data_IF_921759871119
#
_entry.id   IF_921759871119
#
_cell.length_a   1.000
_cell.length_b   1.000
_cell.length_c   1.000
_cell.angle_alpha   90.00
_cell.angle_beta   90.00
_cell.angle_gamma   90.00
#
_symmetry.space_group_name_H-M   'P 1'
#
loop_
_entity.id
_entity.type
_entity.pdbx_description
1 polymer ?
#
# COMPACT_ATOMS: atom_id res chain seq x y z
N UNK A 1 9.45 4.97 -3.36
CA UNK A 1 9.11 5.63 -1.76
C UNK A 1 9.90 6.33 -1.10
N UNK A 2 9.44 7.35 -0.66
CA UNK A 2 10.44 8.14 0.55
C UNK A 2 9.93 7.97 2.19
N UNK A 3 11.11 7.59 3.16
CA UNK A 3 11.01 7.00 4.16
C UNK A 3 10.06 7.98 4.93
N UNK A 4 9.24 7.91 5.40
CA UNK A 4 8.52 9.29 6.33
C UNK A 4 9.22 9.57 7.89
N UNK A 5 9.49 10.38 8.54
CA UNK A 5 9.93 10.86 9.78
C UNK A 5 9.32 11.19 10.42
N UNK A 6 8.98 10.19 11.49
CA UNK A 6 7.98 10.93 12.28
C UNK A 6 8.47 11.14 13.57
N UNK A 7 9.38 11.40 13.80
CA UNK A 7 10.15 12.30 15.18
C UNK A 7 10.37 13.79 14.67
N UNK A 8 10.44 13.91 13.19
CA UNK A 8 9.80 15.23 12.63
C UNK A 8 9.41 15.95 12.59
N UNK A 9 8.03 15.21 12.53
CA UNK A 9 6.90 15.25 11.84
C UNK A 9 6.30 15.73 13.49
N UNK A 10 6.51 15.04 14.86
CA UNK A 10 5.72 15.06 15.97
C UNK A 10 6.77 16.26 16.69
N UNK A 11 7.56 16.84 16.35
CA UNK A 11 8.30 17.92 16.39
C UNK A 11 7.58 19.41 16.18
N UNK A 12 6.65 19.82 16.91
CA UNK A 12 6.13 21.36 17.03
C UNK A 12 6.63 22.37 15.70
N UNK A 13 7.84 22.44 16.18
CA UNK A 13 8.97 23.36 15.80
C UNK A 13 8.95 22.98 14.20
N UNK A 14 8.83 22.04 14.11
CA UNK A 14 9.19 22.03 12.63
C UNK A 14 8.88 21.99 11.96
N UNK A 15 7.25 22.72 11.92
CA UNK A 15 6.19 23.30 11.32
C UNK A 15 5.74 22.31 9.78
N UNK A 16 5.95 21.32 10.02
CA UNK A 16 4.93 20.00 8.78
C UNK A 16 3.77 20.10 9.06
N UNK A 17 3.00 19.95 8.02
CA UNK A 17 1.83 19.45 7.73
C UNK A 17 1.62 18.56 6.48
N UNK A 18 0.83 17.22 6.45
CA UNK A 18 0.90 16.14 5.59
C UNK A 18 0.02 16.60 5.21
N UNK A 19 -0.59 16.45 3.80
CA UNK A 19 -1.41 16.98 2.74
C UNK A 19 -1.66 15.90 2.47
N UNK A 20 -3.25 15.31 2.34
CA UNK A 20 -3.98 13.91 2.12
C UNK A 20 -4.66 14.41 0.75
N UNK A 21 -4.55 13.96 -0.59
CA UNK A 21 -5.60 14.34 -1.79
C UNK A 21 -6.57 13.71 -1.92
N UNK A 22 -6.31 12.34 -1.28
CA UNK A 22 -7.97 11.17 -1.15
C UNK A 22 -8.29 11.03 -0.11
N UNK A 23 -9.32 10.48 0.12
CA UNK A 23 -10.04 9.98 1.32
C UNK A 23 -9.23 8.69 1.77
N UNK A 24 -8.89 8.22 0.64
CA UNK A 24 -7.51 6.93 0.80
C UNK A 24 -6.34 7.10 1.84
N UNK A 25 -5.20 8.30 1.38
CA UNK A 25 -4.26 8.99 1.89
C UNK A 25 -4.91 9.26 3.08
N UNK A 26 -6.20 9.94 3.57
CA UNK A 26 -6.25 10.02 4.92
C UNK A 26 -6.47 9.52 5.83
N UNK A 27 -7.60 8.35 5.28
CA UNK A 27 -7.27 7.24 5.86
C UNK A 27 -6.20 6.18 6.27
N UNK A 28 -5.30 5.92 5.58
CA UNK A 28 -3.99 5.41 5.77
C UNK A 28 -3.20 6.54 6.61
N UNK A 29 -3.09 7.90 6.43
CA UNK A 29 -2.19 8.43 7.30
C UNK A 29 -2.82 8.63 8.55
N UNK A 30 -4.05 8.78 9.30
CA UNK A 30 -4.73 8.66 10.13
C UNK A 30 -4.65 7.64 11.07
N UNK A 31 -4.31 6.21 10.59
CA UNK A 31 -4.15 4.68 11.15
C UNK A 31 -2.80 4.90 11.03
N UNK A 32 -1.92 5.61 10.14
CA UNK A 32 -0.36 5.61 11.19
C UNK A 32 0.30 6.54 12.14
N UNK A 33 -0.68 7.73 11.91
CA UNK A 33 -0.43 8.55 13.17
C UNK A 33 -0.91 7.72 14.63
N UNK A 34 -2.06 6.82 14.57
CA UNK A 34 -2.70 6.12 15.37
C UNK A 34 -1.87 4.88 16.00
N UNK A 35 -0.93 4.19 15.20
CA UNK A 35 0.08 3.53 14.97
C UNK A 35 1.28 4.12 15.88
N UNK A 36 1.73 5.15 15.14
CA UNK A 36 2.49 5.83 16.22
C UNK A 36 2.40 6.36 17.23
N UNK A 37 0.57 6.26 18.43
CA UNK A 37 0.75 6.15 19.51
C UNK A 37 0.02 8.07 19.38
N UNK A 38 -0.24 8.61 18.69
CA UNK A 38 -0.81 9.92 18.18
C UNK A 38 -2.45 10.07 18.51
N UNK A 39 -3.07 11.33 18.74
CA UNK A 39 -4.49 11.23 19.08
C UNK A 39 -4.98 12.88 18.64
N UNK A 40 -5.81 13.08 18.24
CA UNK A 40 -6.55 14.07 17.87
C UNK A 40 -6.54 14.80 19.29
N UNK A 41 -6.40 16.42 18.71
CA UNK A 41 -6.02 17.33 20.17
C UNK A 41 -6.99 17.09 21.70
N UNK A 42 -8.47 16.77 20.76
CA UNK A 42 -9.33 16.15 21.91
C UNK A 42 -9.15 15.19 22.47
N UNK A 43 -8.32 14.27 22.20
CA UNK A 43 -8.07 13.02 23.01
C UNK A 43 -8.54 11.95 22.09
N UNK A 44 -9.79 11.83 21.20
CA UNK A 44 -10.05 10.69 20.38
C UNK A 44 -8.97 10.14 19.73
N UNK A 45 -9.41 9.14 19.29
CA UNK A 45 -8.66 8.47 18.37
C UNK A 45 -8.88 9.10 16.74
N UNK A 46 -7.70 8.63 16.24
CA UNK A 46 -7.73 9.19 14.33
C UNK A 46 -9.02 7.67 13.86
N UNK A 47 -9.04 6.65 14.35
CA UNK A 47 -9.84 5.44 13.70
C UNK A 47 -11.53 6.00 13.57
N UNK A 48 -11.71 6.70 14.36
CA UNK A 48 -13.36 7.37 14.35
C UNK A 48 -13.39 8.09 13.82
N UNK A 49 -12.57 9.47 12.91
CA UNK A 49 -12.80 9.89 12.29
C UNK A 49 -11.60 11.11 11.12
N UNK A 50 -11.56 11.25 9.88
CA UNK A 50 -10.36 11.69 9.36
C UNK A 50 -10.37 12.93 9.58
N UNK A 51 -11.57 13.41 9.17
CA UNK A 51 -11.81 14.64 9.21
C UNK A 51 -11.93 15.44 7.51
N UNK A 52 -11.60 14.47 6.73
CA UNK A 52 -11.03 14.68 5.53
C UNK A 52 -11.99 15.64 4.45
N UNK A 53 -13.67 15.07 4.60
CA UNK A 53 -14.43 15.69 4.52
C UNK A 53 -14.78 17.42 4.46
N UNK A 54 -14.11 18.10 4.90
CA UNK A 54 -13.86 18.86 6.02
C UNK A 54 -13.45 20.25 4.52
N UNK A 55 -11.80 19.45 4.29
CA UNK A 55 -11.46 20.38 3.27
C UNK A 55 -11.15 19.32 1.76
N UNK A 56 -11.47 18.20 2.17
CA UNK A 56 -11.46 17.41 0.87
C UNK A 56 -9.83 17.36 0.39
N UNK A 57 -9.44 17.33 -0.91
CA UNK A 57 -7.85 17.58 -1.62
C UNK A 57 -6.87 18.14 -0.86
N UNK A 58 -7.75 19.81 -0.60
CA UNK A 58 -6.87 20.61 0.52
C UNK A 58 -6.77 20.07 1.84
N UNK A 59 -6.81 18.66 2.39
CA UNK A 59 -6.69 18.72 3.71
C UNK A 59 -5.27 18.64 4.00
N UNK A 60 -4.82 19.16 4.63
CA UNK A 60 -3.59 19.04 5.84
C UNK A 60 -3.33 18.73 7.66
N UNK A 61 -2.70 17.81 7.45
CA UNK A 61 -2.95 16.96 8.65
C UNK A 61 -1.51 17.13 9.77
N UNK A 62 -1.65 17.75 11.08
CA UNK A 62 -0.42 18.78 11.95
C UNK A 62 0.07 17.17 13.27
N UNK A 63 1.45 17.43 13.03
CA UNK A 63 1.86 16.65 14.57
C UNK A 63 1.33 17.53 15.73
N UNK A 64 0.54 18.21 16.09
CA UNK A 64 -0.36 18.58 17.04
C UNK A 64 -1.82 17.91 17.44
N UNK A 65 -2.02 16.98 16.46
CA UNK A 65 -3.14 16.37 16.55
C UNK A 65 -4.10 17.31 15.90
N UNK A 66 -4.08 18.23 14.81
CA UNK A 66 -4.81 18.89 14.38
C UNK A 66 -5.10 18.78 12.76
N UNK A 67 -6.21 19.42 11.96
CA UNK A 67 -6.22 19.27 10.69
C UNK A 67 -6.80 20.56 9.99
N UNK A 68 -5.91 20.93 9.00
CA UNK A 68 -6.93 22.40 8.32
C UNK A 68 -6.68 22.42 6.98
N UNK A 69 -6.93 23.31 6.27
CA UNK A 69 -6.85 23.30 4.87
C UNK A 69 -5.47 23.38 4.78
N UNK A 70 -4.76 23.25 3.11
CA UNK A 70 -3.95 23.59 2.89
C UNK A 70 -3.55 25.20 2.21
N UNK A 71 -4.32 25.89 1.99
CA UNK A 71 -4.25 27.41 1.90
C UNK A 71 -3.59 28.09 3.75
N UNK A 72 -4.08 27.26 4.94
CA UNK A 72 -3.50 27.68 5.83
C UNK A 72 -2.10 27.23 6.31
N UNK A 73 -1.61 26.07 6.05
CA UNK A 73 -0.60 25.91 5.81
C UNK A 73 0.36 26.46 5.18
N UNK A 74 -0.02 27.01 3.85
CA UNK A 74 0.56 27.76 2.86
C UNK A 74 0.99 29.11 3.74
N UNK A 75 0.12 29.83 4.30
CA UNK A 75 -0.24 30.99 5.00
C UNK A 75 0.91 31.11 6.23
N UNK A 76 0.74 30.16 6.65
CA UNK A 76 1.64 29.65 8.28
C UNK A 76 2.64 29.35 7.97
N UNK A 77 3.41 29.06 6.38
CA UNK A 77 4.94 28.33 6.52
C UNK A 77 4.96 27.44 6.84
N UNK A 78 4.06 26.53 6.64
CA UNK A 78 4.31 24.67 6.98
C UNK A 78 5.39 24.16 5.71
N UNK A 79 6.29 23.54 6.28
CA UNK A 79 6.94 22.16 5.30
C UNK A 79 5.47 21.50 5.01
N UNK A 80 5.19 21.28 3.57
CA UNK A 80 3.93 20.54 3.05
C UNK A 80 4.50 19.25 2.60
N UNK A 81 4.20 17.87 3.31
CA UNK A 81 4.37 16.74 2.48
C UNK A 81 3.29 16.25 1.94
N UNK A 82 3.78 15.53 1.09
CA UNK A 82 2.44 15.23 0.29
C UNK A 82 2.76 13.43 0.57
N UNK A 83 1.27 12.86 1.24
CA UNK A 83 1.35 11.67 2.21
C UNK A 83 1.73 10.57 0.95
N UNK A 84 0.84 10.73 -0.70
CA UNK A 84 1.14 9.96 -1.33
C UNK A 84 2.36 9.68 -1.75
N UNK A 85 3.57 10.44 -1.65
CA UNK A 85 5.19 10.43 -1.65
C UNK A 85 5.68 9.06 -0.81
N UNK A 86 4.78 8.39 0.78
CA UNK A 86 4.81 8.25 2.06
C UNK A 86 4.16 6.85 1.98
N UNK A 87 3.35 7.22 1.46
CA UNK A 87 1.82 6.02 1.33
C UNK A 87 2.47 4.67 0.18
N UNK A 88 2.48 3.82 0.31
CA UNK A 88 2.73 2.22 0.20
C UNK A 88 1.29 2.44 -0.49
N UNK A 89 0.74 2.48 -1.90
CA UNK A 89 -0.44 2.52 -2.28
C UNK A 89 -0.39 0.49 -2.56
N UNK A 90 -1.36 0.01 -1.83
CA UNK A 90 -1.76 -1.50 -1.83
C UNK A 90 -2.32 -1.34 -3.37
N UNK A 91 -1.57 -2.52 -4.21
CA UNK A 91 -2.09 -2.74 -5.18
C UNK A 91 -3.02 -3.89 -4.74
N UNK A 92 -4.32 -3.79 -5.17
CA UNK A 92 -5.20 -4.70 -5.29
C UNK A 92 -6.20 -5.34 -6.03
N UNK A 93 -7.13 -5.95 -6.10
CA UNK A 93 -8.19 -7.00 -7.26
C UNK A 93 -8.38 -5.36 -7.84
N UNK A 94 -8.94 -4.52 -7.61
CA UNK A 94 -9.80 -3.29 -8.09
C UNK A 94 -8.43 -2.30 -8.93
N UNK A 95 -7.63 -3.01 -8.85
CA UNK A 95 -6.26 -1.78 -9.35
C UNK A 95 -5.96 -2.47 -10.91
N UNK A 96 -6.11 -3.75 -11.20
CA UNK A 96 -6.15 -4.74 -12.18
C UNK A 96 -7.61 -4.12 -13.48
N UNK A 97 -6.49 -3.50 -14.57
CA UNK A 97 -7.38 -3.00 -15.54
C UNK A 97 -7.16 -4.08 -16.82
N UNK A 98 -8.34 -3.76 -18.10
CA UNK A 98 -8.02 -4.55 -18.98
C UNK A 98 -6.52 -4.64 -19.68
N UNK A 99 -5.98 -4.98 -20.37
CA UNK A 99 -4.49 -5.17 -21.08
C UNK A 99 -3.56 -4.94 -19.96
N UNK A 100 -3.66 -5.15 -18.67
CA UNK A 100 -2.71 -5.76 -17.66
C UNK A 100 -2.63 -7.10 -18.10
N UNK A 101 -1.37 -7.40 -17.54
CA UNK A 101 -0.71 -8.92 -17.50
C UNK A 101 -0.55 -9.25 -15.96
N UNK A 102 -0.97 -10.29 -15.53
CA UNK A 102 -0.64 -11.21 -14.17
C UNK A 102 0.27 -12.50 -14.57
N UNK A 103 0.75 -12.28 -13.14
CA UNK A 103 1.92 -13.92 -13.01
C UNK A 103 1.68 -13.98 -11.86
N UNK A 104 1.86 -15.72 -11.85
CA UNK A 104 1.19 -16.19 -10.60
C UNK A 104 2.20 -16.18 -9.76
N UNK A 105 2.16 -17.32 -8.33
CA UNK A 105 2.96 -17.50 -7.76
C UNK A 105 3.76 -18.98 -8.05
N UNK A 106 2.95 -20.19 -9.28
CA UNK A 106 2.98 -21.14 -9.51
C UNK A 106 3.10 -21.04 -11.36
N UNK A 107 4.51 -21.06 -11.32
CA UNK A 107 5.06 -21.08 -13.37
C UNK A 107 4.43 -21.55 -14.45
N UNK A 108 3.49 -22.87 -13.45
CA UNK A 108 3.50 -23.89 -14.65
C UNK A 108 1.88 -23.23 -15.41
N UNK A 109 1.04 -22.22 -14.66
CA UNK A 109 0.05 -21.77 -15.61
C UNK A 109 0.34 -20.43 -16.49
N UNK A 110 1.75 -20.17 -16.53
CA UNK A 110 2.13 -18.81 -17.35
C UNK A 110 1.54 -17.44 -16.84
N UNK A 111 1.85 -16.66 -17.52
CA UNK A 111 1.43 -15.16 -17.83
C UNK A 111 -0.36 -15.09 -18.35
N UNK A 112 -1.27 -14.28 -17.55
CA UNK A 112 -2.69 -13.89 -17.48
C UNK A 112 -3.42 -12.40 -18.67
N UNK A 113 -3.76 -12.08 -19.64
CA UNK A 113 -4.14 -11.46 -19.61
C UNK A 113 -5.21 -11.02 -19.14
N UNK A 114 -5.19 -9.90 -18.06
CA UNK A 114 -6.84 -9.35 -17.14
C UNK A 114 -7.48 -8.81 -18.58
N UNK A 115 -8.83 -9.09 -18.83
CA UNK A 115 -9.95 -8.15 -20.13
C UNK A 115 -10.97 -8.88 -19.50
N UNK A 116 -12.04 -7.94 -19.95
CA UNK A 116 -13.53 -8.20 -19.17
C UNK A 116 -13.88 -8.74 -18.24
N UNK A 117 -13.25 -8.62 -16.97
CA UNK A 117 -13.09 -9.55 -15.91
C UNK A 117 -12.70 -11.00 -15.77
N UNK A 118 -11.90 -11.09 -16.55
CA UNK A 118 -11.09 -12.39 -16.60
C UNK A 118 -9.69 -12.80 -16.74
N UNK A 119 -9.13 -13.37 -15.71
CA UNK A 119 -7.42 -13.59 -16.69
C UNK A 119 -7.45 -14.81 -17.70
N UNK A 120 -6.70 -14.54 -18.46
CA UNK A 120 -6.67 -15.48 -19.74
C UNK A 120 -5.71 -15.96 -20.17
N UNK A 121 -5.52 -16.84 -20.48
CA UNK A 121 -4.05 -17.40 -20.72
C UNK A 121 -4.10 -18.85 -22.14
N UNK A 122 -3.04 -19.29 -22.76
CA UNK A 122 -2.95 -20.22 -23.74
C UNK A 122 -3.41 -21.28 -23.35
N UNK A 123 -4.19 -21.82 -22.36
CA UNK A 123 -4.37 -22.94 -21.29
C UNK A 123 -5.68 -22.60 -20.84
N UNK A 124 -6.45 -21.33 -21.08
CA UNK A 124 -7.66 -21.30 -20.50
C UNK A 124 -8.03 -19.57 -20.05
N UNK A 125 -8.64 -19.98 -18.72
CA UNK A 125 -9.43 -18.66 -18.69
C UNK A 125 -10.03 -18.83 -16.94
N UNK A 126 -10.16 -17.52 -16.37
CA UNK A 126 -10.23 -18.13 -14.83
C UNK A 126 -11.18 -16.42 -14.66
N UNK A 127 -11.82 -16.20 -13.84
CA UNK A 127 -13.06 -15.61 -13.45
C UNK A 127 -12.04 -14.45 -12.34
N UNK A 128 -11.92 -13.42 -12.58
CA UNK A 128 -11.22 -12.21 -12.02
C UNK A 128 -11.76 -12.19 -10.20
N UNK A 129 -13.44 -13.01 -10.22
CA UNK A 129 -14.42 -13.09 -9.46
C UNK A 129 -13.87 -14.16 -8.21
N UNK A 130 -12.94 -14.66 -8.56
CA UNK A 130 -12.16 -16.14 -7.60
C UNK A 130 -11.14 -15.54 -7.06
N UNK A 131 -10.80 -14.05 -7.38
CA UNK A 131 -9.92 -13.97 -6.46
C UNK A 131 -10.42 -12.29 -5.56
N UNK A 132 -9.63 -12.09 -4.00
CA UNK A 132 -10.32 -11.30 -3.28
C UNK A 132 -8.82 -10.16 -3.39
N UNK A 133 -9.72 -9.04 -2.27
CA UNK A 133 -8.65 -7.66 -2.98
C UNK A 133 -7.47 -8.01 -2.81
N UNK A 134 -7.03 -8.93 -1.89
CA UNK A 134 -5.22 -9.05 -2.19
C UNK A 134 -4.70 -10.04 -3.10
N UNK A 135 -5.12 -10.03 -3.84
CA UNK A 135 -5.12 -10.74 -5.35
C UNK A 135 -4.79 -12.08 -4.86
N UNK A 136 -5.42 -12.88 -4.17
CA UNK A 136 -5.38 -14.40 -3.75
C UNK A 136 -6.53 -15.11 -4.16
N UNK A 137 -6.58 -16.05 -4.87
CA UNK A 137 -7.64 -17.12 -5.26
C UNK A 137 -8.46 -17.18 -4.11
N UNK A 138 -9.70 -17.52 -3.93
CA UNK A 138 -10.53 -18.03 -2.61
C UNK A 138 -10.51 -19.18 -2.73
N UNK A 139 -10.26 -19.87 -3.26
CA UNK A 139 -10.67 -21.49 -3.76
C UNK A 139 -9.05 -22.56 -3.72
N UNK A 140 -8.55 -21.89 -4.38
CA UNK A 140 -7.01 -22.37 -4.33
C UNK A 140 -5.68 -21.92 -3.85
N UNK A 141 -4.55 -22.15 -3.56
CA UNK A 141 -3.62 -21.62 -3.33
C UNK A 141 -2.63 -20.70 -4.52
N UNK A 142 -3.45 -20.28 -5.40
CA UNK A 142 -3.04 -19.54 -6.23
C UNK A 142 -2.79 -17.96 -5.75
N UNK A 143 -1.59 -17.64 -5.78
CA UNK A 143 -1.71 -15.79 -5.68
C UNK A 143 -0.91 -15.19 -7.14
N UNK A 144 -1.72 -13.80 -7.32
CA UNK A 144 -0.83 -13.12 -8.47
C UNK A 144 0.42 -12.40 -7.30
N UNK A 145 1.38 -12.19 -8.09
CA UNK A 145 2.68 -12.12 -7.65
C UNK A 145 3.19 -10.98 -7.92
N UNK A 146 3.08 -10.92 -9.70
CA UNK A 146 3.12 -9.45 -10.43
C UNK A 146 2.44 -9.29 -11.12
N UNK A 147 2.44 -8.19 -12.02
CA UNK A 147 1.35 -7.39 -12.59
C UNK A 147 2.20 -6.66 -13.43
N UNK A 148 1.92 -6.65 -15.10
CA UNK A 148 2.89 -6.10 -16.01
C UNK A 148 1.94 -5.24 -16.77
N UNK A 149 2.30 -4.43 -17.26
CA UNK A 149 1.80 -3.13 -18.42
C UNK A 149 2.40 -3.94 -19.73
N UNK A 150 1.54 -3.46 -20.47
CA UNK A 150 2.51 -4.02 -22.14
C UNK A 150 2.82 -2.82 -22.85
N UNK A 151 3.83 -2.78 -23.06
CA UNK A 151 4.91 -2.09 -23.85
C UNK A 151 4.50 -1.68 -25.22
N UNK A 152 4.31 -2.79 -25.80
CA UNK A 152 3.58 -2.08 -27.43
C UNK A 152 2.36 -3.50 -27.67
N UNK A 153 1.97 -3.12 -28.81
CA UNK A 153 0.71 -3.91 -29.09
C UNK A 153 1.64 -4.78 -30.17
N UNK A 154 1.58 -6.13 -30.12
CA UNK A 154 1.89 -7.54 -30.76
C UNK A 154 1.05 -8.38 -31.35
N UNK A 155 1.30 -9.68 -32.03
CA UNK A 155 0.53 -10.81 -32.11
C UNK A 155 -0.31 -11.14 -30.51
N UNK A 156 -1.19 -11.51 -30.03
CA UNK A 156 -1.72 -12.20 -29.24
C UNK A 156 -0.97 -12.97 -28.42
N UNK A 157 -0.06 -14.00 -29.37
CA UNK A 157 0.87 -15.40 -29.23
C UNK A 157 2.31 -14.57 -28.42
N UNK A 158 2.37 -13.52 -29.00
CA UNK A 158 3.64 -12.53 -28.11
C UNK A 158 3.63 -11.55 -27.31
N UNK A 159 2.49 -11.30 -27.35
CA UNK A 159 2.10 -10.17 -26.56
C UNK A 159 2.53 -9.95 -24.93
N UNK A 160 2.12 -10.96 -24.55
CA UNK A 160 2.54 -11.29 -22.93
C UNK A 160 4.31 -11.89 -22.90
N UNK A 161 4.70 -11.78 -24.23
CA UNK A 161 6.41 -12.32 -23.65
C UNK A 161 7.41 -10.88 -23.05
N UNK A 162 8.00 -11.35 -21.89
CA UNK A 162 9.18 -10.50 -21.23
C UNK A 162 9.47 -9.73 -21.88
N UNK A 163 9.93 -9.10 -22.98
CA UNK A 163 10.46 -8.29 -23.75
C UNK A 163 9.31 -7.65 -23.83
N UNK A 164 7.95 -7.65 -24.19
CA UNK A 164 6.93 -6.95 -24.28
C UNK A 164 6.32 -6.38 -22.86
N UNK A 165 7.05 -6.98 -21.60
CA UNK A 165 6.22 -6.68 -20.29
C UNK A 165 6.82 -5.32 -19.17
N UNK A 166 6.69 -4.22 -18.70
CA UNK A 166 7.00 -3.54 -18.00
C UNK A 166 6.46 -3.87 -16.42
N UNK A 167 7.14 -4.27 -15.58
CA UNK A 167 6.70 -4.72 -14.10
C UNK A 167 5.83 -3.26 -13.55
N UNK A 168 4.57 -3.25 -13.29
CA UNK A 168 4.16 -2.18 -12.67
C UNK A 168 3.77 -2.53 -11.11
N UNK A 169 4.09 -4.04 -10.53
CA UNK A 169 3.66 -4.62 -8.94
C UNK A 169 4.09 -5.89 -9.02
N UNK A 170 4.79 -5.92 -8.05
CA UNK A 170 5.94 -6.94 -7.69
C UNK A 170 4.70 -7.68 -5.91
N UNK A 171 4.46 -8.42 -5.57
CA UNK A 171 4.01 -9.04 -4.47
C UNK A 171 5.54 -9.18 -3.30
N UNK A 172 5.59 -8.06 -2.11
CA UNK A 172 6.23 -8.21 -1.20
C UNK A 172 6.11 -9.43 -0.64
N UNK A 173 7.39 -10.12 -0.70
CA UNK A 173 7.44 -11.63 -0.19
C UNK A 173 7.31 -11.06 1.66
N UNK A 174 6.40 -11.65 1.86
CA UNK A 174 5.71 -12.09 3.55
C UNK A 174 6.88 -13.01 3.85
N UNK A 175 8.28 -12.32 4.68
CA UNK A 175 9.39 -13.09 5.41
C UNK A 175 8.20 -14.24 6.11
N UNK A 176 8.41 -15.13 6.10
CA UNK A 176 7.73 -16.81 6.74
C UNK A 176 9.08 -16.63 7.46
N UNK A 177 9.12 -16.59 8.78
CA UNK A 177 10.35 -16.28 10.23
C UNK A 177 9.29 -17.47 10.90
N UNK A 178 10.69 -18.64 11.50
CA UNK A 178 9.87 -19.47 12.70
C UNK A 178 9.63 -18.40 13.79
N UNK A 179 9.21 -19.24 15.08
CA UNK A 179 8.99 -18.49 16.54
C UNK A 179 10.57 -18.50 17.16
N UNK A 180 11.39 -19.37 16.42
CA UNK A 180 12.95 -18.85 16.89
C UNK A 180 13.08 -18.29 16.47
N UNK A 181 13.26 -18.26 15.41
CA UNK A 181 14.12 -17.11 14.32
C UNK A 181 13.70 -15.20 14.53
N UNK A 182 12.15 -15.20 15.35
CA UNK A 182 11.66 -14.16 15.89
C UNK A 182 12.26 -13.84 17.34
N UNK A 183 12.04 -14.73 17.71
CA UNK A 183 12.71 -14.71 19.51
C UNK A 183 13.86 -13.98 19.23
N UNK A 184 15.35 -14.83 18.40
CA UNK A 184 16.42 -14.74 18.18
C UNK A 184 16.82 -13.28 17.69
N UNK A 185 15.88 -12.67 17.07
CA UNK A 185 16.17 -11.11 16.41
C UNK A 185 15.61 -10.31 17.47
N UNK A 186 14.79 -10.60 17.55
CA UNK A 186 14.25 -9.78 19.13
C UNK A 186 15.52 -9.78 19.97
N UNK A 187 15.95 -11.04 20.93
CA UNK A 187 16.78 -10.84 21.67
C UNK A 187 18.09 -9.75 21.41
N UNK A 188 18.81 -10.21 19.98
CA UNK A 188 19.52 -9.07 19.33
C UNK A 188 19.06 -7.96 19.42
N UNK A 189 17.87 -7.33 19.21
CA UNK A 189 17.58 -6.29 18.73
C UNK A 189 17.34 -5.28 20.52
N UNK A 190 16.94 -6.25 21.57
CA UNK A 190 17.12 -5.99 23.09
C UNK A 190 17.69 -6.10 23.93
N UNK A 191 18.85 -7.13 23.27
CA UNK A 191 19.60 -7.16 24.70
C UNK A 191 19.26 -8.10 25.55
N UNK A 192 18.04 -8.80 25.15
CA UNK A 192 17.53 -9.23 26.56
C UNK A 192 17.59 -11.16 25.97
N UNK A 193 17.64 -11.85 26.81
CA UNK A 193 16.88 -13.19 26.90
C UNK A 193 15.60 -13.35 26.73
N UNK A 194 15.04 -14.07 25.98
CA UNK A 194 13.03 -14.61 25.68
C UNK A 194 12.70 -15.23 25.91
N UNK A 195 12.10 -15.70 26.52
CA UNK A 195 11.80 -17.12 26.95
C UNK A 195 10.22 -17.19 25.98
N UNK A 196 9.87 -18.11 24.61
CA UNK A 196 8.82 -17.95 24.28
C UNK A 196 7.87 -19.54 25.21
N UNK A 197 6.55 -19.27 25.87
CA UNK A 197 6.17 -20.26 26.34
C UNK A 197 4.76 -20.82 25.80
N UNK A 198 4.63 -21.77 25.23
CA UNK A 198 3.71 -22.06 24.52
C UNK A 198 1.50 -22.00 25.10
#
# INVERSE_FOLDING_TARGET
MKKFNWDEFKNKDNKIAVNCKTEEEAKDFCKQMHEHGMKWCNGESYLKNTNYNVHREGTCYYGSGEYSSRDFAEKYNYKILEWSDYMQKKFTKSDLKDGMVVEYNDNCFGKRLVIGGFLTGEDGYVDLGDYNENLKNVVSDLEIVRVYKIKCMRKISSIMHDDNLELIWERTETKKMTVEEMKQKLEELTGEQIEVTA
#
